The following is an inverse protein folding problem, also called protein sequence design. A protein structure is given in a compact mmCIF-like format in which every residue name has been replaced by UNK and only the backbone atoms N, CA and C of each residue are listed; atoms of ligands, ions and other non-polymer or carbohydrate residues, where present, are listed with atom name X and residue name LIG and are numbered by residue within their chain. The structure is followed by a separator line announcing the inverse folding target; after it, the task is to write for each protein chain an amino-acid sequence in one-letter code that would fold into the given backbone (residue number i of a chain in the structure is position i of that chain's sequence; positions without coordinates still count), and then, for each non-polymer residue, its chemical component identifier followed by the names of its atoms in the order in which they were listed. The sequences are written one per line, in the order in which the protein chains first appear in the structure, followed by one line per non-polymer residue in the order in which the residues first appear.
data_IF_660892082197
#
_entry.id   IF_660892082197
#
_cell.length_a   1.000
_cell.length_b   1.000
_cell.length_c   1.000
_cell.angle_alpha   90.00
_cell.angle_beta   90.00
_cell.angle_gamma   90.00
#
_symmetry.space_group_name_H-M   'P 1'
#
loop_
_entity.id
_entity.type
_entity.pdbx_description
1 polymer ?
#
# COMPACT_ATOMS: atom_id res chain seq x y z
N UNK A 1 -4.94 0.64 -11.46
CA UNK A 1 -5.75 0.82 -9.85
C UNK A 1 -4.52 1.37 -8.48
N UNK A 2 -5.48 1.95 -7.91
CA UNK A 2 -4.75 2.62 -6.71
C UNK A 2 -5.72 2.04 -5.69
N UNK A 3 -5.16 1.78 -4.45
CA UNK A 3 -5.43 1.24 -3.45
C UNK A 3 -4.97 1.40 -2.07
N UNK A 4 -5.80 1.48 -1.19
CA UNK A 4 -5.22 1.18 0.55
C UNK A 4 -6.36 0.71 1.29
N UNK A 5 -5.74 -0.24 2.61
CA UNK A 5 -7.01 -0.62 3.37
C UNK A 5 -7.54 0.46 3.87
N UNK A 6 -8.73 -0.52 4.75
CA UNK A 6 -9.44 0.52 5.46
C UNK A 6 -9.72 -0.50 7.04
N UNK A 7 -9.13 -1.64 7.11
CA UNK A 7 -9.57 -1.75 8.05
C UNK A 7 -7.67 -1.62 8.79
N UNK A 8 -7.77 -1.74 10.24
CA UNK A 8 -6.56 -1.45 11.39
C UNK A 8 -6.78 -2.31 12.61
N UNK A 9 -5.23 -2.94 12.87
CA UNK A 9 -5.60 -3.92 14.13
C UNK A 9 -4.29 -3.48 15.16
N UNK A 10 -4.75 -4.54 15.85
CA UNK A 10 -3.47 -4.65 17.56
C UNK A 10 -2.67 -5.95 17.07
N UNK A 11 -1.71 -5.70 17.50
CA UNK A 11 -0.73 -7.19 17.37
C UNK A 11 -1.88 -8.60 17.97
N UNK A 12 -2.10 -8.52 18.70
CA UNK A 12 -2.89 -9.06 19.33
C UNK A 12 -4.21 -9.60 18.84
N UNK A 13 -4.46 -11.09 18.28
CA UNK A 13 -5.94 -11.55 17.53
C UNK A 13 -6.76 -11.09 18.45
N UNK A 14 -6.85 -12.00 19.47
CA UNK A 14 -7.92 -11.65 20.77
C UNK A 14 -8.32 -10.99 21.53
N UNK A 15 -7.41 -9.09 21.20
CA UNK A 15 -7.87 -8.23 21.99
C UNK A 15 -8.89 -7.45 21.13
N UNK A 16 -9.46 -7.59 21.41
CA UNK A 16 -11.16 -6.20 20.83
C UNK A 16 -11.28 -5.25 21.83
N UNK A 17 -10.53 -5.26 22.77
CA UNK A 17 -10.59 -3.86 23.66
C UNK A 17 -9.56 -2.48 23.22
N UNK A 18 -8.65 -3.15 22.70
CA UNK A 18 -7.59 -1.77 22.45
C UNK A 18 -7.85 -1.12 21.38
N UNK A 19 -7.48 -0.01 21.37
CA UNK A 19 -8.00 1.50 20.45
C UNK A 19 -7.00 1.15 19.27
N UNK A 20 -7.16 1.04 18.08
CA UNK A 20 -6.77 0.84 17.03
C UNK A 20 -6.71 2.22 16.17
N UNK A 21 -6.21 3.07 16.12
CA UNK A 21 -6.33 4.27 15.26
C UNK A 21 -6.30 4.26 13.34
N UNK A 22 -5.23 3.20 13.53
CA UNK A 22 -5.32 3.22 12.26
C UNK A 22 -4.25 4.05 11.15
N UNK A 23 -3.82 5.39 11.97
CA UNK A 23 -3.68 5.97 11.12
C UNK A 23 -2.93 6.36 9.92
N UNK A 24 -1.78 5.54 10.30
CA UNK A 24 -1.02 5.51 9.49
C UNK A 24 -1.01 4.06 8.56
N UNK A 25 -1.61 3.31 9.36
CA UNK A 25 -1.74 1.92 8.74
C UNK A 25 -2.92 1.58 8.76
N UNK A 26 -3.85 1.34 8.01
CA UNK A 26 -3.48 2.27 6.35
C UNK A 26 -4.78 3.65 5.91
N UNK A 27 -5.06 4.00 6.91
CA UNK A 27 -5.98 5.32 6.99
C UNK A 27 -5.45 6.13 5.85
N UNK A 28 -4.02 6.23 6.47
CA UNK A 28 -2.86 6.85 5.11
C UNK A 28 -2.89 6.66 3.65
N UNK A 29 -2.82 5.56 3.19
CA UNK A 29 -3.03 5.07 1.78
C UNK A 29 -4.29 5.23 1.45
N UNK A 30 -5.56 5.05 2.21
CA UNK A 30 -7.15 5.32 1.92
C UNK A 30 -7.38 7.11 1.67
N UNK A 31 -6.79 7.70 2.33
CA UNK A 31 -6.60 8.99 2.61
C UNK A 31 -5.54 9.84 0.68
N UNK A 32 -4.22 9.05 0.27
CA UNK A 32 -4.31 9.13 -0.57
C UNK A 32 -4.83 8.26 -1.83
N UNK A 33 -5.84 7.69 -1.75
CA UNK A 33 -6.22 6.88 -2.83
C UNK A 33 -7.87 8.10 -3.22
N UNK A 34 -8.33 8.77 -2.28
CA UNK A 34 -9.21 9.31 -1.77
C UNK A 34 -8.45 10.92 -2.49
N UNK A 35 -7.93 11.61 -2.33
CA UNK A 35 -7.43 12.51 -2.77
C UNK A 35 -6.81 12.99 -4.55
N UNK A 36 -6.00 11.37 -4.88
CA UNK A 36 -5.63 11.55 -5.96
C UNK A 36 -7.22 10.82 -7.02
N UNK A 37 -8.05 10.57 -6.47
CA UNK A 37 -9.77 10.22 -7.14
C UNK A 37 -10.28 11.62 -6.91
N UNK A 38 -10.19 12.87 -5.92
CA UNK A 38 -10.55 14.49 -6.00
C UNK A 38 -9.76 15.16 -7.12
N UNK A 39 -8.46 14.58 -7.23
CA UNK A 39 -7.68 15.59 -8.46
C UNK A 39 -8.20 15.01 -9.59
N UNK A 40 -7.83 13.67 -9.73
CA UNK A 40 -7.55 12.92 -11.31
C UNK A 40 -9.57 12.90 -11.89
N UNK A 41 -10.45 13.26 -10.94
CA UNK A 41 -11.56 13.02 -11.84
C UNK A 41 -12.07 14.15 -12.57
N UNK A 42 -11.01 15.05 -12.45
CA UNK A 42 -11.12 16.59 -13.41
C UNK A 42 -10.61 16.42 -14.78
N UNK A 43 -10.26 15.09 -14.74
CA UNK A 43 -9.53 14.76 -16.24
C UNK A 43 -9.72 12.94 -16.90
N UNK A 44 -10.10 13.00 -17.88
CA UNK A 44 -10.27 11.48 -18.87
C UNK A 44 -8.87 11.42 -19.33
N UNK A 45 -8.71 9.93 -18.94
CA UNK A 45 -7.59 9.05 -19.74
C UNK A 45 -8.68 8.16 -20.67
N UNK A 46 -7.29 7.92 -21.59
CA UNK A 46 -7.42 6.39 -22.09
C UNK A 46 -7.57 5.19 -21.30
N UNK A 47 -7.73 4.97 -20.30
CA UNK A 47 -7.94 3.60 -19.11
C UNK A 47 -8.85 4.06 -18.10
N UNK A 48 -9.19 2.81 -17.29
CA UNK A 48 -9.97 2.76 -16.67
C UNK A 48 -9.29 3.38 -15.43
N UNK A 49 -9.24 4.31 -14.45
CA UNK A 49 -8.80 4.26 -13.32
C UNK A 49 -9.56 3.99 -11.91
N UNK A 50 -9.62 3.39 -11.36
CA UNK A 50 -10.26 2.28 -10.04
C UNK A 50 -9.82 2.69 -9.05
N UNK A 51 -10.50 3.22 -7.99
CA UNK A 51 -10.18 3.63 -6.28
C UNK A 51 -10.41 2.60 -5.78
N UNK A 52 -9.69 2.11 -5.18
CA UNK A 52 -10.13 0.65 -4.14
C UNK A 52 -9.58 0.86 -2.54
N UNK A 53 -10.78 0.17 -1.34
CA UNK A 53 -10.70 1.14 -0.13
C UNK A 53 -10.81 -1.10 -0.26
N UNK A 54 -9.54 -1.78 0.40
CA UNK A 54 -9.67 -2.93 0.98
C UNK A 54 -9.79 -3.37 2.09
N UNK A 55 -10.94 -4.30 2.47
CA UNK A 55 -11.19 -4.78 3.88
C UNK A 55 -10.27 -5.91 3.79
N UNK A 56 -9.78 -6.60 5.22
CA UNK A 56 -9.31 -7.24 5.84
C UNK A 56 -7.90 -7.43 5.39
N UNK A 57 -6.91 -6.44 5.01
CA UNK A 57 -5.88 -6.88 4.75
C UNK A 57 -4.81 -7.90 5.92
N UNK A 58 -5.43 -6.88 7.40
CA UNK A 58 -4.98 -7.19 8.78
C UNK A 58 -5.07 -8.57 9.18
N UNK A 59 -5.80 -8.98 8.45
CA UNK A 59 -6.93 -10.46 8.26
C UNK A 59 -6.05 -11.80 7.89
N UNK A 60 -5.65 -11.31 6.50
CA UNK A 60 -4.74 -12.22 5.74
C UNK A 60 -5.36 -11.92 4.15
N UNK A 61 -5.19 -10.52 4.02
CA UNK A 61 -5.21 -9.71 2.72
C UNK A 61 -6.52 -10.14 2.22
N UNK A 62 -7.75 -10.51 3.05
CA UNK A 62 -9.23 -11.11 2.63
C UNK A 62 -9.59 -9.79 0.91
N UNK A 63 -9.86 -8.67 1.39
CA UNK A 63 -10.59 -7.83 0.04
C UNK A 63 -9.58 -7.70 -0.78
N UNK A 64 -7.96 -7.73 -1.37
CA UNK A 64 -6.98 -7.60 -1.88
C UNK A 64 -7.46 -9.67 -2.92
N UNK A 65 -7.41 -10.31 -2.04
CA UNK A 65 -7.92 -11.66 -3.12
C UNK A 65 -9.16 -11.38 -3.60
N UNK A 66 -10.05 -11.11 -3.10
CA UNK A 66 -11.51 -11.04 -3.15
C UNK A 66 -11.61 -10.19 -4.56
N UNK A 67 -10.61 -9.07 -4.43
CA UNK A 67 -10.90 -7.93 -5.59
C UNK A 67 -10.10 -9.01 -7.14
N UNK A 68 -8.96 -9.43 -6.59
CA UNK A 68 -8.22 -9.83 -7.72
C UNK A 68 -8.55 -11.18 -8.25
N UNK A 69 -10.25 -11.44 -7.64
CA UNK A 69 -10.76 -12.89 -8.40
C UNK A 69 -11.78 -12.32 -8.62
N UNK A 70 -12.34 -11.36 -8.59
CA UNK A 70 -13.09 -10.42 -9.27
C UNK A 70 -12.92 -9.90 -10.15
N UNK A 71 -11.99 -9.34 -10.54
CA UNK A 71 -11.29 -8.73 -11.73
C UNK A 71 -10.91 -10.16 -12.35
N UNK A 72 -10.25 -11.17 -12.07
CA UNK A 72 -9.92 -11.95 -13.08
C UNK A 72 -11.07 -13.10 -13.75
N UNK A 73 -12.04 -12.88 -12.87
CA UNK A 73 -13.82 -14.08 -13.36
C UNK A 73 -14.20 -12.63 -15.04
N UNK A 74 -13.88 -11.40 -14.44
CA UNK A 74 -14.77 -10.41 -15.17
C UNK A 74 -13.63 -9.95 -16.48
N UNK A 75 -12.24 -10.79 -16.51
CA UNK A 75 -11.13 -10.80 -17.55
C UNK A 75 -10.91 -8.82 -17.89
N UNK A 76 -10.91 -8.28 -16.75
CA UNK A 76 -10.20 -6.97 -16.80
C UNK A 76 -8.13 -7.01 -17.29
N UNK A 77 -8.20 -6.18 -17.71
CA UNK A 77 -6.97 -6.01 -18.63
C UNK A 77 -6.39 -4.98 -17.74
N UNK A 78 -5.46 -5.54 -16.56
CA UNK A 78 -4.51 -4.68 -15.54
C UNK A 78 -3.84 -4.48 -15.48
N UNK A 79 -3.46 -3.14 -16.09
CA UNK A 79 -1.99 -2.67 -16.38
C UNK A 79 -0.92 -2.68 -15.24
N UNK A 80 -1.69 -2.16 -14.08
CA UNK A 80 -0.88 -1.75 -13.20
C UNK A 80 -1.80 -1.90 -11.58
N UNK A 81 -0.86 -1.51 -10.51
CA UNK A 81 -2.14 -1.50 -9.41
C UNK A 81 -0.87 -0.83 -8.47
N UNK A 82 -1.10 0.41 -7.66
CA UNK A 82 -0.40 1.01 -7.00
C UNK A 82 -1.12 0.90 -5.63
N UNK A 83 -0.25 0.23 -4.47
CA UNK A 83 -0.90 -0.14 -3.44
C UNK A 83 0.07 0.92 -2.61
N UNK A 84 -0.85 1.75 -1.43
CA UNK A 84 -0.41 2.85 -0.68
C UNK A 84 -0.45 2.41 0.57
N UNK A 85 0.30 2.06 0.96
CA UNK A 85 0.50 1.33 2.58
C UNK A 85 1.78 2.14 3.36
N UNK A 86 0.93 2.99 4.44
CA UNK A 86 1.47 3.32 5.22
C UNK A 86 2.23 4.61 5.21
N UNK A 87 1.82 5.43 4.25
CA UNK A 87 2.82 6.65 3.61
C UNK A 87 2.25 7.83 3.80
N UNK A 88 2.25 7.76 5.63
CA UNK A 88 2.37 9.52 6.26
C UNK A 88 3.36 9.71 6.81
N UNK A 89 4.31 8.45 7.35
CA UNK A 89 5.27 8.47 7.92
C UNK A 89 6.94 8.67 7.30
N UNK A 90 7.51 9.58 8.23
CA UNK A 90 8.79 10.05 7.96
C UNK A 90 9.99 9.57 8.92
N UNK A 91 9.95 9.00 9.40
CA UNK A 91 10.40 8.27 10.52
C UNK A 91 10.36 6.68 10.17
N UNK A 92 11.60 5.93 9.44
CA UNK A 92 11.61 4.48 9.25
C UNK A 92 11.72 3.36 10.72
N UNK A 93 11.12 2.40 11.07
CA UNK A 93 11.25 1.60 12.04
C UNK A 93 12.58 1.54 12.97
N UNK A 94 13.77 1.86 12.07
CA UNK A 94 14.93 1.98 12.72
C UNK A 94 15.13 3.56 13.47
N UNK A 95 14.27 4.48 13.54
CA UNK A 95 14.43 5.85 13.74
C UNK A 95 15.06 6.66 13.17
N UNK A 96 15.51 6.03 11.59
CA UNK A 96 15.57 7.05 10.82
C UNK A 96 14.65 8.18 9.85
N UNK A 97 15.00 9.71 10.62
CA UNK A 97 13.95 10.53 9.80
C UNK A 97 14.90 10.85 8.39
N UNK A 98 14.33 10.43 7.53
CA UNK A 98 14.76 11.06 5.97
C UNK A 98 13.57 10.93 5.09
N UNK A 99 13.57 12.13 4.25
CA UNK A 99 12.69 12.64 3.50
C UNK A 99 13.39 12.83 1.98
N UNK A 100 14.24 12.53 1.78
CA UNK A 100 15.57 12.65 0.76
C UNK A 100 15.61 11.57 -0.25
N UNK A 101 15.79 10.06 0.29
CA UNK A 101 16.84 8.95 -0.09
C UNK A 101 15.02 7.99 -0.19
N UNK A 102 14.36 6.95 -1.17
CA UNK A 102 13.44 6.20 -1.15
C UNK A 102 14.24 5.30 -1.61
N UNK A 103 13.92 3.52 -1.53
CA UNK A 103 13.79 2.56 -2.19
C UNK A 103 13.41 2.08 -3.28
N UNK A 104 14.01 1.58 -4.24
CA UNK A 104 13.01 0.84 -4.99
C UNK A 104 13.39 -1.10 -5.23
N UNK A 105 12.87 -1.53 -4.78
CA UNK A 105 12.90 -3.08 -5.24
C UNK A 105 12.15 -3.77 -6.00
N UNK A 106 12.42 -4.69 -6.98
CA UNK A 106 11.33 -4.87 -8.12
C UNK A 106 11.68 -6.61 -7.33
N UNK A 107 10.49 -7.60 -7.66
CA UNK A 107 10.09 -8.62 -7.56
C UNK A 107 9.88 -9.64 -9.01
N UNK A 108 11.03 -10.25 -9.42
CA UNK A 108 10.97 -10.77 -10.65
C UNK A 108 9.74 -12.48 -10.00
N UNK A 109 8.77 -13.11 -11.28
CA UNK A 109 8.00 -13.81 -11.61
C UNK A 109 8.59 -15.28 -10.70
N UNK A 110 10.15 -15.58 -10.28
CA UNK A 110 10.32 -16.64 -9.67
C UNK A 110 10.66 -16.37 -8.15
N UNK A 111 10.01 -15.19 -7.85
CA UNK A 111 10.33 -14.74 -6.25
C UNK A 111 11.41 -14.00 -5.96
N UNK A 112 12.73 -13.44 -6.42
CA UNK A 112 14.17 -12.93 -6.98
C UNK A 112 13.86 -11.33 -6.46
N UNK A 113 13.86 -10.88 -5.48
CA UNK A 113 14.06 -9.71 -4.81
C UNK A 113 15.28 -8.56 -5.13
N UNK A 114 14.92 -7.78 -6.28
CA UNK A 114 16.38 -6.54 -6.07
C UNK A 114 16.57 -6.09 -4.83
N UNK A 115 18.11 -6.24 -4.63
CA UNK A 115 18.59 -5.87 -3.87
C UNK A 115 18.18 -3.78 -3.39
N UNK A 116 17.65 -3.62 -2.22
CA UNK A 116 17.62 -1.92 -1.99
C UNK A 116 18.62 -2.07 -0.89
N UNK A 117 19.49 -0.85 -1.00
CA UNK A 117 20.58 0.01 -0.72
C UNK A 117 20.06 1.38 -0.34
N UNK A 118 20.39 1.57 1.23
CA UNK A 118 20.37 2.59 1.36
C UNK A 118 21.43 3.37 1.38
N UNK A 119 21.74 4.42 1.90
CA UNK A 119 23.21 5.13 1.42
C UNK A 119 23.74 4.99 3.26
N UNK A 120 24.47 4.44 3.86
CA UNK A 120 24.60 4.37 5.21
C UNK A 120 26.15 4.84 5.10
N UNK A 121 26.70 5.07 6.21
CA UNK A 121 27.78 5.92 6.56
C UNK A 121 28.90 4.95 5.67
N UNK A 122 30.19 5.80 5.50
CA UNK A 122 31.06 5.33 4.20
C UNK A 122 32.00 4.06 4.38
N UNK A 123 31.55 3.14 4.12
CA UNK A 123 32.38 1.38 4.31
C UNK A 123 31.10 0.46 4.86
N UNK A 124 30.32 0.94 5.39
CA UNK A 124 29.04 0.03 5.64
C UNK A 124 28.81 -0.74 4.42
N UNK A 125 28.96 -2.21 4.07
CA UNK A 125 28.42 -2.90 3.30
C UNK A 125 28.17 -4.14 3.71
#
# INVERSE_FOLDING_TARGET
MMSGDIDSRVTEVMDSTSISPGANDNASGVAGAIEAARVLSKYQFAGTIIYAALSGEEQGLYGGAALAQYAKDQHWQVQAVLNNDMIANIEGINGVIDNYLYGVASVSANGNTSPVVFPGAAGAY
#
